data_IF_239908600039
#
_entry.id   IF_239908600039
#
_cell.length_a   1.000
_cell.length_b   1.000
_cell.length_c   1.000
_cell.angle_alpha   90.00
_cell.angle_beta   90.00
_cell.angle_gamma   90.00
#
_symmetry.space_group_name_H-M   'P 1'
#
loop_
_entity.id
_entity.type
_entity.pdbx_description
1 polymer ?
#
# COMPACT_ATOMS: atom_id res chain seq x y z
N UNK A 1 9.39 -25.75 -26.70
CA UNK A 1 10.26 -24.56 -26.95
C UNK A 1 10.08 -23.43 -27.51
N UNK A 2 10.43 -22.38 -27.58
CA UNK A 2 10.41 -21.21 -28.48
C UNK A 2 10.34 -20.77 -29.33
N UNK A 3 10.84 -21.60 -30.30
CA UNK A 3 10.74 -22.03 -31.33
C UNK A 3 9.78 -22.76 -31.96
N UNK A 4 8.86 -23.14 -31.80
CA UNK A 4 7.53 -23.90 -31.43
C UNK A 4 6.21 -22.68 -31.54
N UNK A 5 6.49 -21.87 -31.02
CA UNK A 5 5.73 -20.72 -30.58
C UNK A 5 5.34 -20.13 -32.07
N UNK A 6 6.71 -20.02 -32.51
CA UNK A 6 6.92 -18.75 -33.81
C UNK A 6 6.39 -19.77 -34.99
N UNK A 7 6.19 -20.29 -34.85
CA UNK A 7 5.83 -21.66 -36.37
C UNK A 7 4.19 -22.36 -36.14
N UNK A 8 3.72 -21.55 -35.13
CA UNK A 8 2.20 -21.55 -34.58
C UNK A 8 1.35 -20.41 -34.84
N UNK A 9 0.11 -20.90 -35.08
CA UNK A 9 -1.05 -19.53 -34.99
C UNK A 9 -1.25 -18.91 -33.58
N UNK A 10 -1.62 -17.58 -33.93
CA UNK A 10 -1.89 -17.10 -32.36
C UNK A 10 -2.56 -17.35 -31.84
N UNK A 11 -3.05 -17.70 -30.79
CA UNK A 11 -3.11 -18.32 -29.15
C UNK A 11 -4.39 -17.55 -28.78
N UNK A 12 -5.56 -17.68 -28.53
CA UNK A 12 -6.44 -17.22 -28.23
C UNK A 12 -7.48 -17.90 -26.68
N UNK A 13 -7.12 -17.42 -25.40
CA UNK A 13 -8.06 -17.76 -24.91
C UNK A 13 -9.66 -17.30 -24.22
N UNK A 14 -10.34 -17.92 -23.95
CA UNK A 14 -11.51 -17.71 -24.63
C UNK A 14 -12.05 -16.51 -25.62
N UNK A 15 -11.72 -16.47 -26.57
CA UNK A 15 -12.12 -16.17 -28.09
C UNK A 15 -11.46 -14.89 -27.91
N UNK A 16 -10.07 -14.01 -26.81
CA UNK A 16 -9.28 -13.31 -26.86
C UNK A 16 -8.08 -13.71 -27.07
N UNK A 17 -7.25 -12.92 -28.00
CA UNK A 17 -6.05 -13.49 -28.31
C UNK A 17 -5.22 -13.24 -27.27
N UNK A 18 -4.54 -13.88 -26.55
CA UNK A 18 -3.52 -13.90 -25.59
C UNK A 18 -1.55 -13.83 -25.90
N UNK A 19 -1.39 -14.59 -27.21
CA UNK A 19 -0.02 -14.55 -27.89
C UNK A 19 -0.48 -14.07 -29.59
N UNK A 20 0.22 -13.04 -29.83
CA UNK A 20 0.30 -13.07 -31.36
C UNK A 20 1.72 -13.64 -31.78
N UNK A 21 0.82 -14.18 -32.95
CA UNK A 21 2.90 -15.00 -33.60
C UNK A 21 2.56 -13.92 -35.40
N UNK A 22 4.10 -14.28 -35.09
CA UNK A 22 4.13 -13.22 -37.00
C UNK A 22 3.51 -14.18 -38.25
N UNK A 23 2.97 -15.21 -37.57
CA UNK A 23 2.18 -15.69 -38.88
C UNK A 23 1.26 -15.28 -39.08
N UNK A 24 0.14 -14.61 -38.10
CA UNK A 24 -0.86 -14.22 -38.34
C UNK A 24 -0.86 -12.44 -38.77
N UNK A 25 0.37 -11.88 -37.82
CA UNK A 25 0.06 -10.86 -37.61
C UNK A 25 1.94 -10.09 -38.42
N UNK A 26 1.79 -10.33 -39.56
CA UNK A 26 3.59 -10.02 -39.87
C UNK A 26 3.66 -8.41 -40.38
N UNK A 27 2.68 -7.69 -39.86
CA UNK A 27 2.82 -6.61 -40.19
C UNK A 27 3.91 -5.47 -39.92
N UNK A 28 3.80 -6.07 -38.39
CA UNK A 28 4.49 -5.02 -37.62
C UNK A 28 5.66 -6.00 -36.25
N UNK A 29 5.23 -7.69 -36.50
CA UNK A 29 5.78 -8.30 -35.75
C UNK A 29 6.91 -9.04 -36.47
N UNK A 30 8.35 -9.56 -36.00
CA UNK A 30 9.26 -10.23 -36.82
C UNK A 30 9.14 -11.50 -36.85
N UNK A 31 9.91 -12.34 -37.86
CA UNK A 31 9.62 -13.47 -37.16
C UNK A 31 10.09 -14.31 -36.46
N UNK A 32 11.18 -13.88 -35.64
CA UNK A 32 11.61 -13.87 -34.17
C UNK A 32 11.08 -13.81 -33.18
N UNK A 33 10.04 -12.64 -33.23
CA UNK A 33 9.24 -11.58 -32.02
C UNK A 33 7.35 -12.72 -31.88
N UNK A 34 7.53 -12.71 -30.87
CA UNK A 34 5.91 -12.95 -30.48
C UNK A 34 5.60 -11.97 -29.17
N UNK A 35 4.14 -11.50 -29.30
CA UNK A 35 3.52 -10.41 -28.64
C UNK A 35 2.75 -10.84 -27.64
N UNK A 36 3.10 -10.56 -26.54
CA UNK A 36 1.87 -11.15 -25.47
C UNK A 36 0.63 -9.84 -25.10
N UNK A 37 0.02 -10.01 -25.17
CA UNK A 37 -1.73 -9.24 -24.99
C UNK A 37 -1.15 -9.54 -23.31
N UNK A 38 -1.13 -8.48 -22.79
CA UNK A 38 -1.55 -7.74 -21.76
C UNK A 38 -2.45 -6.52 -21.61
N UNK A 39 -2.89 -6.93 -20.46
CA UNK A 39 -4.25 -5.42 -19.92
C UNK A 39 -3.48 -4.78 -18.75
N UNK A 40 -1.63 -4.48 -18.48
CA UNK A 40 -1.26 -3.44 -18.33
C UNK A 40 -0.78 -1.95 -19.11
N UNK A 41 -0.96 -1.22 -17.96
CA UNK A 41 -0.66 0.05 -18.86
C UNK A 41 0.42 0.36 -18.94
N UNK A 42 1.39 1.39 -19.85
CA UNK A 42 2.70 1.72 -20.06
C UNK A 42 3.32 2.27 -18.00
N UNK A 43 2.74 2.81 -17.35
CA UNK A 43 3.09 3.45 -16.07
C UNK A 43 3.06 1.92 -15.15
N UNK A 44 2.05 1.23 -15.80
CA UNK A 44 2.46 -0.32 -14.47
C UNK A 44 3.67 -0.94 -15.36
N UNK A 45 3.89 -0.77 -16.32
CA UNK A 45 4.87 -1.39 -16.79
C UNK A 45 6.61 -1.10 -15.96
N UNK A 46 6.66 0.16 -16.44
CA UNK A 46 7.43 1.54 -16.20
C UNK A 46 7.66 1.93 -14.82
N UNK A 47 6.71 1.86 -13.97
CA UNK A 47 6.79 1.94 -13.22
C UNK A 47 7.10 1.49 -11.66
N UNK A 48 6.97 -0.42 -11.77
CA UNK A 48 8.09 -0.80 -11.15
C UNK A 48 6.93 -0.80 -9.28
N UNK A 49 7.47 -0.20 -8.97
CA UNK A 49 7.33 0.13 -6.81
C UNK A 49 6.45 1.24 -7.22
N UNK A 50 7.34 2.20 -7.82
CA UNK A 50 6.49 3.88 -7.77
C UNK A 50 5.39 4.17 -8.19
N UNK A 51 4.61 3.22 -8.85
CA UNK A 51 3.69 3.03 -9.34
C UNK A 51 2.63 3.09 -8.27
N UNK A 52 2.66 2.23 -6.88
CA UNK A 52 1.90 1.22 -6.26
C UNK A 52 1.90 2.52 -4.96
N UNK A 53 3.53 3.28 -5.22
CA UNK A 53 3.57 4.30 -3.84
C UNK A 53 2.37 5.94 -4.79
N UNK A 54 2.75 6.01 -5.68
CA UNK A 54 2.59 7.04 -6.19
C UNK A 54 0.75 7.51 -6.96
N UNK A 55 0.43 6.15 -7.29
CA UNK A 55 -1.20 5.80 -7.78
C UNK A 55 -1.86 6.51 -7.13
N UNK A 56 -3.14 6.95 -7.43
CA UNK A 56 -4.53 7.37 -6.85
C UNK A 56 -4.59 6.15 -5.89
N UNK A 57 -5.75 6.18 -4.77
CA UNK A 57 -6.36 5.12 -4.10
C UNK A 57 -7.65 4.63 -5.34
N UNK A 58 -7.81 4.90 -5.83
CA UNK A 58 -8.46 4.28 -7.29
C UNK A 58 -8.22 3.50 -8.05
N UNK A 59 -6.58 3.87 -8.60
CA UNK A 59 -5.82 3.06 -9.64
C UNK A 59 -5.54 2.17 -8.91
N UNK A 60 -4.88 2.42 -7.60
CA UNK A 60 -4.99 0.81 -6.55
C UNK A 60 -6.03 0.00 -6.76
N UNK A 61 -7.44 0.26 -7.02
CA UNK A 61 -8.26 -0.29 -6.52
C UNK A 61 -8.83 -1.03 -7.54
N UNK A 62 -8.43 -0.22 -8.69
CA UNK A 62 -8.27 -1.10 -10.03
C UNK A 62 -7.54 -1.91 -10.43
N UNK A 63 -6.74 -1.40 -9.95
CA UNK A 63 -4.86 -2.62 -10.10
C UNK A 63 -5.66 -3.96 -9.41
N UNK A 64 -6.61 -3.92 -8.20
CA UNK A 64 -6.56 -5.23 -7.61
C UNK A 64 -7.68 -6.53 -8.47
N UNK A 65 -8.17 -5.46 -9.09
CA UNK A 65 -9.51 -6.32 -10.02
C UNK A 65 -8.63 -6.85 -11.54
N UNK A 66 -7.30 -6.19 -12.05
CA UNK A 66 -6.80 -6.60 -13.02
C UNK A 66 -5.85 -7.65 -12.67
N UNK A 67 -6.29 -8.68 -13.29
CA UNK A 67 -5.73 -10.38 -13.23
C UNK A 67 -4.32 -10.47 -14.02
N UNK A 68 -4.25 -9.65 -14.75
CA UNK A 68 -2.93 -9.44 -15.65
C UNK A 68 -1.45 -8.87 -14.15
N UNK A 69 -1.85 -8.10 -13.22
CA UNK A 69 -0.84 -7.47 -12.28
C UNK A 69 -0.80 -8.69 -11.03
N UNK A 70 -1.40 -10.12 -11.01
CA UNK A 70 -1.15 -10.95 -10.02
C UNK A 70 -1.61 -10.39 -8.71
N UNK A 71 -1.81 -8.71 -8.65
CA UNK A 71 -2.06 -8.69 -7.57
C UNK A 71 -3.50 -8.91 -6.38
N UNK A 72 -4.37 -10.29 -6.98
CA UNK A 72 -5.02 -10.62 -6.52
C UNK A 72 -5.12 -11.69 -5.27
N UNK A 73 -3.67 -11.87 -5.00
CA UNK A 73 -3.07 -13.12 -4.23
C UNK A 73 -2.38 -12.36 -3.38
N UNK A 74 -1.47 -12.98 -2.55
CA UNK A 74 -0.39 -12.65 -1.58
C UNK A 74 0.48 -11.83 -2.33
N UNK A 75 0.84 -11.28 -3.29
CA UNK A 75 1.74 -10.45 -3.76
C UNK A 75 1.09 -9.30 -3.72
N UNK A 76 -0.85 -8.85 -3.96
CA UNK A 76 -1.52 -7.61 -3.52
C UNK A 76 -1.34 -7.16 -2.20
N UNK A 77 -0.59 -7.99 -1.12
CA UNK A 77 -1.05 -7.57 0.07
C UNK A 77 -0.04 -6.31 0.76
N UNK A 78 0.93 -5.45 0.12
CA UNK A 78 1.21 -4.15 0.07
C UNK A 78 -0.02 -3.17 -0.33
N UNK A 79 -0.30 -3.48 -1.54
CA UNK A 79 -1.21 -2.57 -2.25
C UNK A 79 -2.61 -2.15 -1.15
N UNK A 80 -3.22 -3.41 -0.68
CA UNK A 80 -3.86 -3.59 0.56
C UNK A 80 -3.73 -3.08 1.62
N UNK A 81 -2.78 -3.11 1.90
CA UNK A 81 -2.04 -2.24 3.29
C UNK A 81 -2.19 -0.54 2.88
N UNK A 82 -1.79 -0.43 1.28
CA UNK A 82 -1.89 0.92 1.26
C UNK A 82 -2.79 1.83 0.97
N UNK A 83 -4.03 0.83 0.71
CA UNK A 83 -5.30 1.50 0.64
C UNK A 83 -6.06 1.51 1.67
N UNK A 84 -5.80 1.12 3.10
CA UNK A 84 -6.30 1.17 3.99
C UNK A 84 -5.64 1.80 4.90
N UNK A 85 -4.54 2.02 4.72
CA UNK A 85 -3.70 2.76 5.46
C UNK A 85 -4.28 4.65 4.86
N UNK A 86 -4.06 4.96 3.81
CA UNK A 86 -4.92 5.93 3.04
C UNK A 86 -6.19 6.67 4.46
N UNK A 87 -6.88 5.53 4.27
CA UNK A 87 -8.26 6.14 5.02
C UNK A 87 -7.93 6.08 6.47
N UNK A 88 -6.86 5.21 7.07
CA UNK A 88 -6.56 5.69 8.41
C UNK A 88 -5.62 6.53 8.43
N UNK A 89 -4.81 7.02 7.23
CA UNK A 89 -3.86 8.18 7.89
C UNK A 89 -4.54 9.29 8.72
N UNK A 90 -5.49 10.23 8.24
CA UNK A 90 -6.15 11.58 9.14
C UNK A 90 -6.52 11.14 10.19
N UNK A 91 -6.78 9.75 10.59
CA UNK A 91 -7.28 9.27 12.01
C UNK A 91 -5.74 9.16 12.68
N UNK A 92 -4.86 8.74 12.15
CA UNK A 92 -3.72 8.42 12.83
C UNK A 92 -3.28 9.83 13.18
N UNK A 93 -3.21 10.83 12.45
CA UNK A 93 -2.62 11.94 12.32
C UNK A 93 -3.68 12.92 13.75
N UNK A 94 -4.82 12.28 13.75
CA UNK A 94 -5.73 12.88 14.86
C UNK A 94 -5.40 12.72 16.12
N UNK A 95 -5.07 11.73 16.50
CA UNK A 95 -4.65 10.79 17.05
C UNK A 95 -3.25 10.58 17.87
N UNK A 96 -2.12 10.94 16.72
CA UNK A 96 -0.97 11.79 17.08
C UNK A 96 -1.37 13.30 18.21
N UNK A 97 -1.82 14.04 17.43
CA UNK A 97 -1.88 15.68 17.99
C UNK A 97 -2.98 15.35 19.32
N UNK A 98 -4.11 14.46 19.29
CA UNK A 98 -4.89 14.43 21.09
C UNK A 98 -3.74 13.62 21.60
N UNK A 99 -3.08 12.50 21.06
CA UNK A 99 -1.78 12.11 22.50
C UNK A 99 -0.46 13.82 22.85
N UNK A 100 -0.26 14.17 21.51
CA UNK A 100 0.38 15.33 21.90
C UNK A 100 -0.42 16.65 22.84
N UNK A 101 -1.41 17.30 22.60
CA UNK A 101 -1.90 18.17 23.51
C UNK A 101 -1.94 18.00 24.97
N UNK A 102 -2.09 16.98 25.58
CA UNK A 102 -2.27 17.11 27.23
C UNK A 102 -0.82 16.92 27.14
N UNK A 103 -0.26 16.59 26.59
CA UNK A 103 1.45 16.40 27.08
C UNK A 103 2.14 18.25 27.12
N UNK A 104 1.73 18.72 26.50
CA UNK A 104 2.15 20.48 26.12
C UNK A 104 1.05 21.14 26.99
N UNK A 105 -0.17 21.13 26.99
CA UNK A 105 -1.09 21.72 28.36
C UNK A 105 -0.79 21.51 29.34
N UNK A 106 -0.20 19.94 30.39
CA UNK A 106 -0.58 20.02 31.50
C UNK A 106 0.94 20.47 32.50
N UNK A 107 1.38 21.35 31.72
CA UNK A 107 2.97 22.18 31.94
C UNK A 107 2.84 23.04 32.20
N UNK A 108 1.94 24.00 32.85
CA UNK A 108 2.37 25.95 33.75
C UNK A 108 3.68 25.62 33.96
N UNK A 109 4.34 24.78 34.52
CA UNK A 109 5.57 25.10 35.13
C UNK A 109 6.56 24.46 35.32
N UNK A 110 6.58 23.77 33.88
CA UNK A 110 7.74 22.70 33.40
C UNK A 110 8.63 23.53 32.07
N UNK A 111 9.79 23.38 32.45
CA UNK A 111 10.71 23.05 31.31
C UNK A 111 10.20 23.12 29.63
N UNK A 112 10.42 24.19 29.07
CA UNK A 112 9.62 23.85 27.42
C UNK A 112 10.55 22.83 27.01
N UNK A 113 11.76 22.83 26.74
CA UNK A 113 13.27 22.06 26.65
C UNK A 113 12.56 20.42 26.82
N UNK A 114 11.66 20.19 28.54
CA UNK A 114 11.31 18.52 28.75
C UNK A 114 10.07 18.13 27.49
N UNK A 115 9.21 19.27 27.53
CA UNK A 115 7.63 18.90 26.83
C UNK A 115 7.86 19.01 25.66
N UNK A 116 8.92 19.66 24.60
CA UNK A 116 9.14 19.21 23.05
C UNK A 116 10.39 17.66 23.23
N UNK A 117 10.75 17.46 24.06
CA UNK A 117 11.71 15.86 24.53
C UNK A 117 10.57 15.08 24.29
N UNK A 118 9.68 14.79 25.16
CA UNK A 118 8.76 13.87 25.47
C UNK A 118 7.36 13.76 24.67
N UNK A 119 7.28 14.90 23.48
CA UNK A 119 6.57 14.97 22.43
C UNK A 119 7.12 13.86 21.52
N UNK A 120 8.12 14.05 21.18
CA UNK A 120 9.57 14.07 20.22
C UNK A 120 9.31 12.57 20.58
N UNK A 121 10.08 11.76 21.71
CA UNK A 121 9.84 10.51 21.94
C UNK A 121 8.29 9.76 21.66
N UNK A 122 7.01 10.57 21.92
CA UNK A 122 5.99 10.17 21.71
C UNK A 122 5.47 9.13 20.11
N UNK A 123 6.04 10.59 19.23
CA UNK A 123 6.21 10.80 18.06
C UNK A 123 6.90 9.86 17.97
N UNK A 124 8.05 9.24 17.77
CA UNK A 124 9.06 8.02 17.34
C UNK A 124 8.15 6.77 18.16
N UNK A 125 7.56 6.91 18.97
CA UNK A 125 7.20 5.84 19.54
C UNK A 125 5.79 5.17 18.91
N UNK A 126 5.02 6.43 18.11
CA UNK A 126 4.11 6.02 17.41
C UNK A 126 4.01 5.80 16.42
N UNK A 127 5.35 6.34 15.17
CA UNK A 127 5.74 6.02 14.18
C UNK A 127 6.26 4.85 13.86
N UNK A 128 6.96 4.46 15.19
CA UNK A 128 7.93 2.93 15.19
C UNK A 128 6.68 1.72 15.05
N UNK A 129 5.12 1.78 15.86
CA UNK A 129 4.54 1.17 15.94
C UNK A 129 3.54 1.23 14.33
N UNK A 130 3.16 2.40 14.23
CA UNK A 130 2.36 3.12 12.63
C UNK A 130 3.36 1.93 11.32
N UNK A 131 4.49 2.13 11.71
CA UNK A 131 5.75 1.23 10.47
C UNK A 131 5.73 -0.16 10.69
N UNK A 132 5.75 -0.35 12.12
CA UNK A 132 5.53 -2.03 12.56
C UNK A 132 4.15 -2.71 12.21
N UNK A 133 3.20 -2.59 12.46
CA UNK A 133 2.14 -2.74 12.02
C UNK A 133 1.75 -2.99 10.73
N UNK A 134 2.28 -1.91 9.59
CA UNK A 134 2.18 -1.87 8.28
C UNK A 134 3.19 -2.72 7.72
N UNK A 135 4.25 -3.11 8.43
CA UNK A 135 5.06 -4.00 7.57
C UNK A 135 4.58 -5.13 7.67
N UNK A 136 4.22 -5.89 9.13
CA UNK A 136 3.56 -6.86 9.04
C UNK A 136 2.36 -7.17 8.16
N UNK A 137 1.40 -6.05 7.94
CA UNK A 137 0.73 -6.57 6.54
C UNK A 137 1.32 -6.85 5.27
N UNK A 138 2.25 -5.70 5.08
CA UNK A 138 2.84 -5.62 3.88
C UNK A 138 3.83 -7.38 3.66
N UNK A 139 4.39 -7.79 4.49
CA UNK A 139 4.49 -9.23 4.56
C UNK A 139 3.37 -10.61 4.38
N UNK A 140 2.42 -10.15 4.50
CA UNK A 140 0.97 -10.72 4.79
C UNK A 140 1.33 -11.82 5.75
N UNK A 141 2.08 -10.92 6.77
CA UNK A 141 1.97 -12.01 8.36
C UNK A 141 0.55 -11.71 9.09
N UNK A 142 -0.16 -10.62 8.99
CA UNK A 142 -1.46 -10.40 9.38
C UNK A 142 -2.07 -9.50 8.14
N UNK A 143 -3.38 -9.90 8.76
CA UNK A 143 -4.48 -9.47 7.36
C UNK A 143 -4.27 -7.70 7.44
N UNK A 144 -3.62 -7.42 5.96
CA UNK A 144 -3.29 -6.22 5.32
C UNK A 144 -4.74 -4.93 6.16
N UNK A 145 -5.85 -5.49 6.05
CA UNK A 145 -6.66 -4.00 6.82
C UNK A 145 -6.37 -4.25 8.52
N UNK A 146 -6.25 -5.35 9.16
CA UNK A 146 -5.88 -5.76 10.78
C UNK A 146 -4.73 -4.85 10.91
N UNK A 147 -3.33 -4.97 9.95
CA UNK A 147 -2.21 -3.92 9.77
C UNK A 147 -2.29 -2.88 9.70
N UNK A 148 -3.37 -1.99 8.97
CA UNK A 148 -3.04 -0.39 8.67
C UNK A 148 -4.26 -0.10 9.96
N UNK A 149 -5.14 -0.68 10.34
CA UNK A 149 -6.42 -0.34 11.51
C UNK A 149 -5.32 -0.63 13.14
N UNK A 150 -4.78 -1.56 13.34
CA UNK A 150 -4.04 -1.88 14.28
C UNK A 150 -3.39 -0.64 15.55
N UNK A 151 -2.52 -0.13 14.88
CA UNK A 151 -2.14 1.46 15.49
C UNK A 151 -3.11 2.32 15.82
N UNK A 152 -4.20 2.34 15.66
CA UNK A 152 -5.35 2.77 16.42
C UNK A 152 -6.51 2.46 17.03
N UNK A 153 -6.35 0.95 17.34
CA UNK A 153 -7.21 0.48 18.30
C UNK A 153 -5.63 0.36 19.72
N UNK A 154 -4.99 0.69 19.34
CA UNK A 154 -3.65 0.60 20.38
C UNK A 154 -3.71 1.92 21.05
N UNK A 155 -3.28 2.99 20.18
CA UNK A 155 -3.34 4.50 20.44
C UNK A 155 -4.67 5.17 21.13
N UNK A 156 -5.33 5.09 20.10
CA UNK A 156 -6.85 5.92 20.93
C UNK A 156 -7.54 5.16 22.61
N UNK A 157 -7.24 4.31 22.84
CA UNK A 157 -7.53 4.02 24.16
C UNK A 157 -6.49 4.58 24.94
N UNK A 158 -5.24 4.76 24.31
CA UNK A 158 -4.11 5.49 25.73
C UNK A 158 -4.58 6.89 25.80
N UNK A 159 -5.04 7.75 24.39
CA UNK A 159 -4.78 9.02 24.13
C UNK A 159 -6.19 9.12 25.57
N UNK A 160 -7.33 8.72 25.13
CA UNK A 160 -8.14 8.74 26.12
C UNK A 160 -8.28 8.35 27.47
N UNK A 161 -7.12 7.71 28.13
CA UNK A 161 -7.03 7.63 29.45
C UNK A 161 -5.93 9.03 29.81
N UNK A 162 -4.95 8.71 28.69
CA UNK A 162 -4.16 10.70 29.07
C UNK A 162 -5.20 11.57 29.55
N UNK A 163 -6.14 11.94 29.02
CA UNK A 163 -7.07 12.97 29.00
C UNK A 163 -8.43 12.86 30.23
N UNK A 164 -8.32 11.48 30.39
CA UNK A 164 -9.45 11.33 32.05
C UNK A 164 -8.16 11.59 33.42
N UNK A 165 -7.13 11.67 33.30
CA UNK A 165 -6.26 12.27 34.39
C UNK A 165 -5.87 13.42 34.20
N UNK A 166 -6.56 14.43 33.65
CA UNK A 166 -6.04 15.66 33.31
C UNK A 166 -7.68 16.32 34.01
N UNK A 167 -8.66 15.38 34.11
CA UNK A 167 -9.97 15.88 34.51
C UNK A 167 -10.16 15.75 36.36
N UNK A 168 -9.07 15.21 36.54
CA UNK A 168 -9.11 14.66 38.31
C UNK A 168 -7.95 15.45 38.88
#
# INVERSE_FOLDING_TARGET
SPERLLANHSLAMDGKAVVLTPLDESGWLKSDECFVVSNVSFEQLSGGRGWRQFSSTRQLIAGLSNPSLGLAGEFGADVRVAIHGRVVQPLLDLTLLFLGLPLVLHGTNRNVFIAIGLCGVVCTAFMVVVMGCQYLGQISLIRPALAAWAPLMVFVPVAVAMYERIEY
#
